data_IF_724045850472
#
_entry.id   IF_724045850472
#
_cell.length_a   1.000
_cell.length_b   1.000
_cell.length_c   1.000
_cell.angle_alpha   90.00
_cell.angle_beta   90.00
_cell.angle_gamma   90.00
#
_symmetry.space_group_name_H-M   'P 1'
#
loop_
_entity.id
_entity.type
_entity.pdbx_description
1 polymer ?
#
# COMPACT_ATOMS: atom_id res chain seq x y z
N UNK A 1 -17.92 36.14 28.07
CA UNK A 1 -16.71 35.25 27.35
C UNK A 1 -16.81 33.99 26.08
N UNK A 2 -16.19 34.51 25.30
CA UNK A 2 -16.78 33.44 24.48
C UNK A 2 -15.54 32.53 24.30
N UNK A 3 -15.93 31.08 25.02
CA UNK A 3 -14.75 29.91 25.30
C UNK A 3 -13.62 29.44 24.18
N UNK A 4 -12.64 29.26 24.30
CA UNK A 4 -11.48 29.63 23.49
C UNK A 4 -11.90 28.15 22.34
N UNK A 5 -11.99 27.99 21.44
CA UNK A 5 -12.51 26.55 20.72
C UNK A 5 -11.31 25.63 20.78
N UNK A 6 -11.83 24.13 21.56
CA UNK A 6 -10.37 23.31 22.09
C UNK A 6 -9.50 23.36 20.87
N UNK A 7 -8.20 22.85 21.05
CA UNK A 7 -7.43 22.32 20.31
C UNK A 7 -7.55 20.78 20.36
N UNK A 8 -7.89 20.70 18.86
CA UNK A 8 -8.03 19.16 17.98
C UNK A 8 -7.03 18.47 18.17
N UNK A 9 -6.40 17.53 18.58
CA UNK A 9 -5.49 16.74 18.89
C UNK A 9 -6.32 14.88 18.64
N UNK A 10 -5.35 14.45 17.97
CA UNK A 10 -6.11 12.81 18.52
C UNK A 10 -5.63 12.40 17.06
N UNK A 11 -6.66 10.95 16.92
CA UNK A 11 -6.40 10.24 16.08
C UNK A 11 -7.50 9.83 15.90
N UNK A 12 -7.86 9.64 14.33
CA UNK A 12 -9.10 9.02 13.76
C UNK A 12 -8.85 8.69 12.72
N UNK A 13 -9.62 8.00 11.35
CA UNK A 13 -9.87 7.50 10.51
C UNK A 13 -10.58 8.20 8.95
N UNK A 14 -9.62 7.68 8.17
CA UNK A 14 -10.72 8.44 7.02
C UNK A 14 -10.89 7.33 5.85
N UNK A 15 -12.04 7.62 5.01
CA UNK A 15 -11.86 5.75 3.97
C UNK A 15 -11.23 6.61 2.77
N UNK A 16 -10.02 6.07 2.77
CA UNK A 16 -9.10 6.40 1.38
C UNK A 16 -9.83 6.22 -0.09
N UNK A 17 -9.59 7.16 -0.42
CA UNK A 17 -10.29 6.65 -1.78
C UNK A 17 -9.10 5.64 -2.60
N UNK A 18 -9.62 5.25 -3.80
CA UNK A 18 -8.94 4.67 -5.09
C UNK A 18 -7.90 5.66 -5.61
N UNK A 19 -6.81 4.92 -6.40
CA UNK A 19 -5.82 5.83 -7.21
C UNK A 19 -4.85 6.88 -6.35
N UNK A 20 -4.88 6.81 -5.28
CA UNK A 20 -5.16 7.99 -4.09
C UNK A 20 -3.69 7.38 -3.11
N UNK A 21 -2.46 7.62 -3.26
CA UNK A 21 -1.54 7.05 -2.31
C UNK A 21 -1.69 7.77 -0.80
N UNK A 22 -1.80 6.98 0.15
CA UNK A 22 -1.54 7.72 1.59
C UNK A 22 -0.95 8.59 1.95
N UNK A 23 0.18 8.86 1.09
CA UNK A 23 0.17 10.31 1.73
C UNK A 23 0.03 11.30 0.68
N UNK A 24 -0.64 11.22 -0.28
CA UNK A 24 -1.37 11.98 -1.34
C UNK A 24 -2.88 12.38 -0.27
N UNK A 25 -3.23 11.80 -0.05
CA UNK A 25 -4.34 11.71 1.36
C UNK A 25 -4.00 12.62 2.41
N UNK A 26 -3.23 12.22 2.56
CA UNK A 26 -2.85 13.31 3.81
C UNK A 26 -2.66 14.59 3.39
N UNK A 27 -2.04 14.86 2.44
CA UNK A 27 -1.90 16.40 1.74
C UNK A 27 -3.37 16.74 1.48
N UNK A 28 -3.90 15.75 0.73
CA UNK A 28 -5.34 16.73 0.50
C UNK A 28 -6.09 16.55 1.68
N UNK A 29 -6.40 16.13 2.93
CA UNK A 29 -5.92 16.62 3.93
C UNK A 29 -5.81 17.61 4.90
N UNK A 30 -4.88 17.25 4.51
CA UNK A 30 -4.17 18.96 4.95
C UNK A 30 -4.83 20.23 4.32
N UNK A 31 -4.89 20.06 2.78
CA UNK A 31 -5.67 20.87 2.14
C UNK A 31 -6.66 21.54 2.43
N UNK A 32 -8.23 21.30 3.46
CA UNK A 32 -8.88 20.63 3.52
C UNK A 32 -8.91 21.81 5.35
N UNK A 33 -7.98 21.05 6.33
CA UNK A 33 -7.67 21.51 7.57
C UNK A 33 -7.30 22.71 7.89
N UNK A 34 -6.23 23.34 7.04
CA UNK A 34 -5.21 24.15 7.03
C UNK A 34 -5.84 25.59 7.21
N UNK A 35 -6.76 25.75 6.23
CA UNK A 35 -7.62 27.15 6.20
C UNK A 35 -8.65 27.21 6.73
N UNK A 36 -9.12 26.07 7.18
CA UNK A 36 -10.33 25.90 8.51
C UNK A 36 -10.75 26.19 9.49
N UNK A 37 -11.71 27.17 10.04
CA UNK A 37 -11.98 27.74 11.32
C UNK A 37 -11.64 26.72 12.47
N UNK A 38 -11.93 25.15 12.32
CA UNK A 38 -11.64 24.16 12.87
C UNK A 38 -10.81 23.96 13.62
N UNK A 39 -9.77 23.77 12.17
CA UNK A 39 -8.33 23.94 13.17
C UNK A 39 -7.67 25.18 13.19
N UNK A 40 -8.14 26.41 13.21
CA UNK A 40 -7.30 27.53 13.08
C UNK A 40 -6.84 28.04 14.58
N UNK A 41 -7.81 27.00 16.03
CA UNK A 41 -7.05 27.54 16.91
C UNK A 41 -5.53 26.47 17.29
N UNK A 42 -5.53 25.31 16.41
CA UNK A 42 -4.41 24.36 16.54
C UNK A 42 -3.27 25.07 15.49
N UNK A 43 -3.76 25.61 14.66
CA UNK A 43 -2.54 26.44 13.83
C UNK A 43 -2.30 27.66 15.00
N UNK A 44 -2.87 28.77 15.00
CA UNK A 44 -2.74 29.49 16.09
C UNK A 44 -1.49 29.04 17.60
N UNK A 45 -2.40 28.53 18.24
CA UNK A 45 -1.22 27.78 19.37
C UNK A 45 0.14 26.87 18.85
N UNK A 46 0.50 26.64 17.37
CA UNK A 46 1.55 26.11 17.19
C UNK A 46 2.14 27.13 16.69
N UNK A 47 2.04 28.35 16.66
CA UNK A 47 2.35 29.61 16.07
C UNK A 47 3.07 29.69 17.15
N UNK A 48 2.28 30.64 18.06
CA UNK A 48 2.50 30.74 19.17
C UNK A 48 3.46 30.02 19.90
N UNK A 49 3.59 28.71 19.78
CA UNK A 49 4.65 27.49 20.46
C UNK A 49 5.84 28.21 19.74
N UNK A 50 6.29 28.13 18.61
CA UNK A 50 7.44 28.48 17.60
C UNK A 50 7.93 29.88 17.62
N UNK A 51 6.90 31.13 17.39
CA UNK A 51 7.54 32.36 18.17
C UNK A 51 8.45 31.95 19.30
N UNK A 52 7.62 31.59 20.89
CA UNK A 52 8.37 31.67 22.01
C UNK A 52 9.58 30.56 22.32
N UNK A 53 9.53 29.88 21.37
CA UNK A 53 11.19 29.01 20.91
C UNK A 53 11.98 29.78 20.33
N UNK A 54 11.56 30.72 19.23
CA UNK A 54 12.05 31.79 18.54
C UNK A 54 12.85 32.60 19.89
N UNK A 55 12.55 33.38 20.37
CA UNK A 55 12.57 34.41 21.58
C UNK A 55 13.82 33.94 22.75
N UNK A 56 13.80 32.46 22.29
CA UNK A 56 15.05 31.89 23.26
C UNK A 56 16.45 32.05 22.37
N UNK A 57 16.79 32.73 21.88
CA UNK A 57 17.73 33.17 20.96
C UNK A 57 17.96 31.96 19.85
N UNK A 58 17.66 30.68 19.73
CA UNK A 58 18.12 29.37 18.69
C UNK A 58 17.53 30.24 17.38
N UNK A 59 18.82 29.41 16.41
CA UNK A 59 18.36 29.54 15.18
C UNK A 59 17.59 28.98 14.30
N UNK A 60 16.58 29.86 13.60
CA UNK A 60 15.22 29.42 13.01
C UNK A 60 15.56 28.12 12.54
N UNK A 61 15.48 26.39 12.58
CA UNK A 61 15.56 25.66 11.50
C UNK A 61 14.96 26.20 10.13
N UNK A 62 14.77 25.42 8.60
CA UNK A 62 14.44 25.86 7.23
C UNK A 62 12.99 25.43 7.55
N UNK A 63 13.02 24.36 8.31
CA UNK A 63 11.25 23.35 9.31
C UNK A 63 10.53 24.98 9.74
N UNK A 64 11.36 25.49 10.82
CA UNK A 64 10.50 26.60 11.11
C UNK A 64 10.36 27.79 10.76
N UNK A 65 10.85 28.19 9.41
CA UNK A 65 10.58 29.08 8.38
C UNK A 65 9.23 28.53 7.57
N UNK A 66 9.16 27.65 7.68
CA UNK A 66 7.86 27.25 6.52
C UNK A 66 6.79 27.79 7.02
N UNK A 67 5.38 28.04 6.68
CA UNK A 67 4.36 28.22 6.81
C UNK A 67 3.74 27.07 8.02
N UNK A 68 2.96 27.22 8.95
CA UNK A 68 2.23 26.82 10.27
C UNK A 68 0.95 25.64 9.52
N UNK A 69 1.35 24.71 9.27
CA UNK A 69 0.63 23.34 8.66
C UNK A 69 0.05 22.61 9.93
N UNK A 70 -1.22 22.19 10.18
CA UNK A 70 -1.47 20.91 10.53
C UNK A 70 -0.60 19.62 10.77
N UNK A 71 -0.08 19.15 11.83
CA UNK A 71 0.65 18.04 11.72
C UNK A 71 0.13 16.78 11.55
N UNK A 72 -0.21 16.02 10.57
CA UNK A 72 -1.00 14.68 10.41
C UNK A 72 0.38 13.72 10.27
N UNK A 73 0.04 12.48 10.35
CA UNK A 73 0.62 11.68 10.06
C UNK A 73 0.02 9.95 9.16
N UNK A 74 0.19 8.64 9.06
CA UNK A 74 -0.74 7.62 8.65
C UNK A 74 -0.11 6.59 9.59
N UNK A 75 -0.78 5.72 10.38
CA UNK A 75 -0.85 4.20 10.85
C UNK A 75 -1.09 3.20 10.33
N UNK A 76 -0.36 3.50 9.18
CA UNK A 76 -0.25 1.92 8.33
C UNK A 76 -0.69 2.41 6.45
N UNK A 77 0.41 2.69 5.68
CA UNK A 77 0.42 2.73 4.12
C UNK A 77 -0.97 2.13 3.33
N UNK A 78 -1.76 2.09 3.09
CA UNK A 78 -2.06 1.35 1.70
C UNK A 78 -1.56 2.02 0.32
N UNK A 79 -1.51 0.82 -0.13
CA UNK A 79 -1.57 1.02 -1.93
C UNK A 79 -2.11 1.80 -2.65
N UNK A 80 -1.70 2.60 -3.73
CA UNK A 80 -2.54 3.69 -4.54
C UNK A 80 -3.97 2.71 -5.11
N UNK A 81 -3.88 1.60 -5.23
CA UNK A 81 -5.44 1.06 -5.87
C UNK A 81 -6.07 0.60 -4.76
N UNK A 82 -5.83 0.41 -3.46
CA UNK A 82 -6.53 0.19 -2.19
C UNK A 82 -7.06 1.40 -1.81
N UNK A 83 -8.33 1.05 -1.30
CA UNK A 83 -9.39 1.92 -0.82
C UNK A 83 -9.05 0.93 1.08
N UNK A 84 -10.31 2.25 1.72
CA UNK A 84 -10.48 1.71 3.11
C UNK A 84 -9.85 2.49 4.10
N UNK A 85 -10.03 1.89 5.58
CA UNK A 85 -9.77 2.69 6.16
C UNK A 85 -8.04 3.18 6.10
N UNK A 86 -7.97 4.77 6.44
CA UNK A 86 -6.38 4.74 6.58
C UNK A 86 -6.44 5.44 8.17
N UNK A 87 -6.29 4.86 8.65
CA UNK A 87 -5.48 5.39 10.23
C UNK A 87 -4.83 6.65 10.10
N UNK A 88 -5.18 8.08 10.70
CA UNK A 88 -4.89 9.18 10.71
C UNK A 88 -4.51 9.84 11.63
N UNK A 89 -3.03 10.15 12.90
CA UNK A 89 -2.72 11.16 14.14
C UNK A 89 -2.75 12.31 13.54
N UNK A 90 -3.43 13.27 14.28
CA UNK A 90 -3.23 15.04 14.54
C UNK A 90 -2.63 15.38 15.69
N UNK A 91 -1.48 16.02 15.11
CA UNK A 91 -0.80 16.82 16.34
C UNK A 91 0.13 16.01 16.79
N UNK A 92 -0.55 15.66 18.26
CA UNK A 92 0.12 14.64 19.61
C UNK A 92 -0.09 13.05 18.92
N UNK A 93 -1.00 13.39 18.59
CA UNK A 93 -1.78 11.59 18.19
C UNK A 93 -1.05 11.26 17.02
N UNK A 94 -0.09 11.48 16.32
CA UNK A 94 0.66 10.85 15.04
C UNK A 94 2.01 10.43 16.45
N UNK A 95 2.11 10.37 17.43
CA UNK A 95 2.81 9.65 18.51
C UNK A 95 2.00 7.78 18.74
N UNK A 96 1.06 7.94 18.73
CA UNK A 96 0.26 7.05 18.89
C UNK A 96 -0.17 6.25 18.04
N UNK A 97 0.32 6.25 16.65
CA UNK A 97 0.52 5.59 15.52
C UNK A 97 0.89 4.51 15.53
N UNK A 98 2.42 3.82 16.07
CA UNK A 98 2.78 3.02 16.22
C UNK A 98 1.76 1.76 16.31
N UNK A 99 0.73 1.65 17.70
CA UNK A 99 0.02 0.79 17.98
C UNK A 99 -0.69 0.35 16.93
N UNK A 100 -1.34 0.84 16.01
CA UNK A 100 -2.00 0.91 14.45
C UNK A 100 -0.94 -0.11 13.69
N UNK A 101 0.30 0.33 13.64
CA UNK A 101 1.26 -0.53 12.75
C UNK A 101 1.07 -1.76 12.99
N UNK A 102 1.07 -2.30 14.65
CA UNK A 102 1.05 -3.58 15.07
C UNK A 102 -0.16 -3.97 14.84
N UNK A 103 -1.21 -3.32 15.21
CA UNK A 103 -2.94 -3.91 15.35
C UNK A 103 -3.09 -5.10 13.97
N UNK A 104 -4.52 -6.04 14.27
CA UNK A 104 -4.78 -6.85 13.72
C UNK A 104 -5.76 -5.46 12.17
N UNK A 105 -6.02 -6.60 11.00
CA UNK A 105 -5.99 -5.53 10.01
C UNK A 105 -7.38 -6.25 9.31
N UNK A 106 -7.89 -6.15 8.73
CA UNK A 106 -9.47 -6.89 7.75
C UNK A 106 -9.14 -6.21 6.32
N UNK A 107 -8.83 -7.21 5.77
CA UNK A 107 -9.48 -7.04 4.21
C UNK A 107 -10.15 -7.71 3.55
N UNK A 108 -10.64 -7.48 2.51
CA UNK A 108 -11.15 -7.77 1.17
C UNK A 108 -10.86 -7.73 0.22
N UNK A 109 -10.43 -8.72 -0.66
CA UNK A 109 -9.78 -8.36 -1.97
C UNK A 109 -10.08 -8.93 -3.46
N UNK A 110 -9.57 -8.83 -4.62
CA UNK A 110 -10.08 -9.69 -5.53
C UNK A 110 -9.02 -10.34 -6.22
N UNK A 111 -8.83 -11.07 -6.37
CA UNK A 111 -7.66 -12.48 -6.95
C UNK A 111 -7.91 -12.25 -8.53
N UNK A 112 -7.44 -12.02 -9.54
CA UNK A 112 -7.52 -12.63 -11.36
C UNK A 112 -6.61 -13.48 -11.59
N UNK A 113 -7.17 -14.58 -11.58
CA UNK A 113 -5.88 -15.48 -12.29
C UNK A 113 -5.86 -15.63 -13.79
N UNK A 114 -4.62 -16.16 -14.20
CA UNK A 114 -3.85 -16.15 -15.56
C UNK A 114 -3.00 -15.31 -15.84
N UNK A 115 -2.33 -14.80 -14.96
CA UNK A 115 -1.49 -13.34 -15.22
C UNK A 115 -0.69 -13.21 -13.86
N UNK A 116 0.68 -12.52 -13.89
CA UNK A 116 1.33 -11.63 -13.10
C UNK A 116 1.74 -10.74 -13.24
N UNK A 117 2.04 -9.60 -12.68
CA UNK A 117 2.31 -8.77 -13.18
C UNK A 117 3.86 -8.19 -11.95
N UNK A 118 4.65 -7.11 -12.87
CA UNK A 118 5.62 -6.95 -11.84
C UNK A 118 5.05 -6.21 -9.94
N UNK A 119 4.52 -6.02 -9.87
CA UNK A 119 3.59 -5.29 -8.79
C UNK A 119 2.96 -5.96 -7.93
N UNK A 120 2.48 -7.40 -8.77
CA UNK A 120 1.40 -8.06 -7.97
C UNK A 120 0.23 -7.75 -8.17
N UNK A 121 0.11 -6.70 -8.74
CA UNK A 121 -1.53 -6.11 -8.59
C UNK A 121 -1.69 -5.74 -9.99
N UNK A 122 -2.80 -5.08 -10.31
CA UNK A 122 -3.49 -4.45 -11.31
C UNK A 122 -2.83 -3.03 -12.41
N UNK A 123 -1.94 -2.51 -11.33
CA UNK A 123 -1.17 -1.17 -11.49
C UNK A 123 0.43 -1.39 -12.09
N UNK A 124 0.92 -2.46 -12.63
CA UNK A 124 1.89 -3.20 -12.80
C UNK A 124 1.99 -2.90 -13.88
N UNK A 125 2.83 -3.92 -14.57
CA UNK A 125 3.18 -4.62 -16.16
C UNK A 125 3.02 -6.07 -16.20
N UNK A 126 2.33 -6.74 -17.41
CA UNK A 126 2.08 -8.30 -17.41
C UNK A 126 3.83 -8.33 -17.57
N UNK A 127 4.05 -9.26 -16.58
CA UNK A 127 5.66 -10.09 -16.78
C UNK A 127 5.28 -11.65 -17.47
N UNK A 128 4.18 -12.33 -17.10
CA UNK A 128 3.57 -13.76 -17.22
C UNK A 128 2.56 -14.11 -17.42
N UNK A 129 2.15 -15.01 -18.18
CA UNK A 129 0.89 -15.81 -18.36
C UNK A 129 0.95 -16.59 -17.92
N UNK A 130 -0.01 -17.71 -17.85
CA UNK A 130 -0.51 -19.23 -17.42
C UNK A 130 -1.84 -19.39 -17.69
N UNK A 131 -2.37 -21.10 -18.19
CA UNK A 131 -3.39 -21.37 -18.00
C UNK A 131 -4.15 -21.40 -16.98
N UNK A 132 -5.39 -20.64 -16.80
CA UNK A 132 -6.59 -20.73 -16.27
C UNK A 132 -7.72 -21.28 -16.16
N UNK A 133 -8.16 -22.06 -17.06
CA UNK A 133 -8.97 -22.48 -17.22
C UNK A 133 -9.33 -23.67 -16.73
N UNK A 134 -8.28 -24.35 -15.76
CA UNK A 134 -8.64 -25.48 -14.49
C UNK A 134 -8.64 -24.98 -13.48
N UNK A 135 -9.02 -23.64 -13.26
CA UNK A 135 -8.62 -23.41 -11.94
C UNK A 135 -10.27 -23.35 -11.62
N UNK A 136 -10.72 -23.78 -10.50
CA UNK A 136 -11.91 -23.74 -9.83
C UNK A 136 -11.90 -23.17 -8.33
N UNK A 137 -13.30 -23.17 -8.14
CA UNK A 137 -13.58 -22.54 -6.52
C UNK A 137 -13.05 -23.46 -5.49
N UNK A 138 -13.22 -25.01 -5.91
CA UNK A 138 -12.79 -25.77 -5.03
C UNK A 138 -11.16 -25.65 -4.52
N UNK A 139 -10.71 -25.58 -5.85
CA UNK A 139 -9.10 -25.63 -6.04
C UNK A 139 -8.76 -23.99 -5.04
N UNK A 140 -9.23 -23.40 -5.47
CA UNK A 140 -8.86 -22.06 -4.68
C UNK A 140 -9.03 -22.07 -3.04
N UNK A 141 -10.49 -22.93 -2.60
CA UNK A 141 -10.65 -22.85 -1.25
C UNK A 141 -9.98 -23.85 -0.97
N UNK A 142 -9.21 -24.95 -1.27
CA UNK A 142 -8.08 -26.30 -0.86
C UNK A 142 -7.21 -25.16 -0.65
N UNK A 143 -6.90 -24.85 -1.59
CA UNK A 143 -5.56 -23.86 -1.69
C UNK A 143 -5.09 -22.88 -0.34
N UNK A 144 -6.12 -22.12 -0.15
CA UNK A 144 -6.62 -21.16 1.20
C UNK A 144 -6.22 -21.84 2.41
N UNK A 145 -6.54 -23.10 2.28
CA UNK A 145 -5.94 -23.36 4.10
C UNK A 145 -4.93 -23.67 4.38
N UNK A 146 -3.94 -23.55 3.05
CA UNK A 146 -2.30 -23.62 3.30
C UNK A 146 -1.50 -22.16 3.93
N UNK A 147 -2.91 -21.17 3.38
CA UNK A 147 -2.42 -19.56 4.24
C UNK A 147 -3.30 -19.26 5.11
N UNK A 148 -3.54 -20.13 6.41
CA UNK A 148 -4.21 -19.74 7.29
C UNK A 148 -3.38 -20.00 8.37
N UNK A 149 -3.22 -19.40 9.49
CA UNK A 149 -2.38 -19.72 10.81
C UNK A 149 -0.93 -18.70 10.59
N UNK A 150 0.16 -19.35 11.00
CA UNK A 150 1.20 -18.89 11.00
C UNK A 150 1.73 -19.07 10.26
N UNK A 151 2.18 -18.44 9.06
CA UNK A 151 3.05 -18.55 7.89
C UNK A 151 4.09 -17.98 7.36
N UNK A 152 5.22 -18.15 6.67
CA UNK A 152 6.60 -17.73 6.33
C UNK A 152 6.19 -16.70 4.84
N UNK A 153 6.17 -14.91 4.65
CA UNK A 153 5.90 -14.33 3.58
C UNK A 153 6.63 -13.90 3.58
N UNK A 154 6.86 -13.69 1.79
CA UNK A 154 7.71 -12.85 1.34
C UNK A 154 7.36 -11.72 0.53
N UNK A 155 7.82 -10.43 1.09
CA UNK A 155 7.17 -9.04 1.03
C UNK A 155 7.64 -9.02 -0.27
N UNK A 156 7.04 -8.12 -1.50
CA UNK A 156 7.08 -7.88 -2.87
C UNK A 156 8.05 -7.20 -3.06
N UNK A 157 8.63 -7.07 -4.03
CA UNK A 157 9.77 -5.88 -4.09
C UNK A 157 9.08 -4.43 -4.63
N UNK A 158 7.90 -3.96 -5.26
CA UNK A 158 7.40 -2.98 -4.69
C UNK A 158 6.92 -2.84 -3.26
N UNK A 159 7.61 -2.68 -2.33
CA UNK A 159 7.06 -2.59 -0.72
C UNK A 159 7.96 -1.57 -0.17
N UNK A 160 7.07 -0.91 0.79
CA UNK A 160 7.70 0.14 1.37
C UNK A 160 8.89 -0.21 2.38
N UNK A 161 9.79 -1.43 2.29
CA UNK A 161 10.76 -2.25 3.23
C UNK A 161 12.14 -1.65 2.88
N UNK A 162 12.68 -1.21 3.83
CA UNK A 162 14.14 -0.55 3.98
C UNK A 162 14.81 -1.80 3.72
N UNK A 163 15.62 -1.65 3.00
CA UNK A 163 16.76 -2.32 2.88
C UNK A 163 18.30 -1.09 2.60
N UNK A 164 19.06 -0.95 3.20
CA UNK A 164 19.97 -0.24 3.62
C UNK A 164 19.71 1.38 3.09
N UNK A 165 18.93 1.48 3.82
CA UNK A 165 18.40 3.14 4.49
C UNK A 165 17.38 3.42 3.02
N UNK A 166 17.20 2.75 2.04
CA UNK A 166 16.73 2.81 0.92
C UNK A 166 15.01 2.24 0.83
N UNK A 167 14.07 2.36 0.05
CA UNK A 167 13.04 1.76 0.30
C UNK A 167 12.97 0.59 -0.43
N UNK A 168 12.34 -0.32 -0.67
CA UNK A 168 12.75 -1.55 -1.94
C UNK A 168 11.94 -1.14 -3.33
N UNK A 169 10.84 -0.42 -3.01
CA UNK A 169 10.01 0.23 -4.40
C UNK A 169 11.05 0.99 -4.83
N UNK A 170 11.92 1.76 -4.59
CA UNK A 170 12.90 2.63 -4.89
C UNK A 170 14.22 1.95 -6.04
N UNK A 171 14.31 0.87 -5.45
CA UNK A 171 15.51 -0.36 -6.31
C UNK A 171 14.49 -0.61 -7.57
N UNK A 172 13.43 -0.79 -7.39
CA UNK A 172 12.66 -1.02 -8.61
C UNK A 172 12.47 -0.44 -9.37
N UNK A 173 11.93 0.61 -9.23
CA UNK A 173 11.89 2.33 -9.82
C UNK A 173 12.97 2.65 -10.43
N UNK A 174 14.20 2.44 -10.13
CA UNK A 174 15.43 2.51 -10.50
C UNK A 174 16.21 1.20 -11.42
N UNK A 175 15.05 0.63 -11.88
CA UNK A 175 15.85 -1.03 -12.27
C UNK A 175 16.78 -1.38 -11.65
N UNK A 176 17.49 -1.58 -10.45
CA UNK A 176 18.23 -1.84 -9.61
C UNK A 176 18.04 -2.97 -8.67
N UNK A 177 19.02 -3.94 -8.79
CA UNK A 177 18.88 -5.54 -8.25
C UNK A 177 18.92 -5.06 -6.52
N UNK A 178 18.16 -5.27 -6.06
CA UNK A 178 18.38 -5.33 -4.35
C UNK A 178 19.52 -5.51 -3.85
N UNK A 179 20.26 -5.18 -3.34
CA UNK A 179 21.40 -5.33 -2.65
C UNK A 179 21.81 -6.73 -1.40
N UNK A 180 20.55 -6.68 -1.25
CA UNK A 180 20.35 -8.37 -0.47
C UNK A 180 18.72 -9.76 -0.54
N UNK A 181 19.35 -10.29 -0.56
CA UNK A 181 17.97 -11.45 -0.27
C UNK A 181 16.76 -10.78 0.05
N UNK A 182 15.58 -10.84 -0.28
CA UNK A 182 14.82 -10.33 0.11
C UNK A 182 14.25 -11.66 1.10
N UNK A 183 14.03 -11.38 2.46
CA UNK A 183 13.93 -12.33 3.61
C UNK A 183 12.46 -12.39 3.41
N UNK A 184 11.87 -13.80 4.15
CA UNK A 184 10.45 -14.27 4.80
C UNK A 184 10.30 -13.34 5.85
N UNK A 185 9.27 -13.47 6.68
CA UNK A 185 9.19 -12.88 7.20
C UNK A 185 7.22 -13.33 8.30
N UNK A 186 7.15 -14.41 9.25
CA UNK A 186 6.28 -14.39 9.76
C UNK A 186 5.29 -13.60 10.33
N UNK A 187 4.06 -14.29 9.17
CA UNK A 187 2.84 -13.33 9.87
C UNK A 187 1.59 -14.48 10.18
N UNK A 188 0.57 -13.64 10.72
CA UNK A 188 -0.34 -14.67 11.27
C UNK A 188 -1.52 -14.29 10.18
N UNK A 189 -2.61 -15.17 9.90
CA UNK A 189 -3.70 -15.05 9.02
C UNK A 189 -5.11 -15.66 10.17
N UNK A 190 -5.24 -15.18 11.17
CA UNK A 190 -6.56 -15.41 11.60
C UNK A 190 -7.55 -16.13 10.96
N UNK A 191 -8.22 -15.56 9.97
CA UNK A 191 -9.59 -15.54 9.13
C UNK A 191 -8.81 -15.44 7.79
N UNK A 192 -9.13 -16.59 6.57
CA UNK A 192 -9.41 -16.35 5.29
C UNK A 192 -10.33 -17.17 4.68
N UNK A 193 -11.27 -16.42 3.70
CA UNK A 193 -12.43 -16.93 3.37
C UNK A 193 -12.40 -16.47 1.91
N UNK A 194 -13.00 -17.69 1.03
CA UNK A 194 -13.45 -17.14 -0.33
C UNK A 194 -14.52 -16.50 -0.02
N UNK A 195 -15.47 -15.40 -0.26
CA UNK A 195 -16.96 -14.89 -0.18
C UNK A 195 -17.26 -15.10 -1.41
N UNK A 196 -16.97 -14.83 -2.34
CA UNK A 196 -17.55 -14.82 -3.87
C UNK A 196 -16.61 -15.24 -4.62
N UNK A 197 -17.24 -16.03 -5.29
CA UNK A 197 -16.28 -16.52 -7.21
C UNK A 197 -16.94 -16.03 -7.89
N UNK A 198 -16.06 -15.42 -8.84
CA UNK A 198 -16.01 -14.77 -9.83
C UNK A 198 -16.31 -15.72 -11.28
N UNK A 199 -17.22 -16.14 -11.93
CA UNK A 199 -16.87 -16.66 -13.27
C UNK A 199 -16.47 -16.15 -13.89
N UNK A 200 -15.59 -16.91 -15.36
CA UNK A 200 -15.08 -16.20 -16.40
C UNK A 200 -16.53 -15.23 -17.66
N UNK A 201 -15.86 -14.06 -17.84
CA UNK A 201 -17.11 -13.32 -18.47
C UNK A 201 -18.34 -12.76 -17.58
N UNK A 202 -18.08 -12.89 -16.34
CA UNK A 202 -19.08 -12.16 -15.71
C UNK A 202 -18.37 -11.27 -15.04
N UNK A 203 -17.39 -10.65 -14.51
CA UNK A 203 -17.10 -9.51 -13.84
C UNK A 203 -16.53 -8.53 -14.37
N UNK A 204 -15.46 -7.22 -14.48
CA UNK A 204 -15.41 -6.20 -15.23
C UNK A 204 -13.45 -6.21 -14.25
N UNK A 205 -13.32 -7.24 -13.36
CA UNK A 205 -11.98 -7.32 -13.41
C UNK A 205 -10.93 -7.95 -14.57
N UNK A 206 -9.58 -6.79 -14.78
CA UNK A 206 -8.73 -7.43 -15.94
C UNK A 206 -7.42 -7.43 -15.16
N UNK A 207 -6.79 -7.75 -16.34
CA UNK A 207 -5.13 -7.62 -16.37
C UNK A 207 -4.45 -6.59 -16.24
N UNK A 208 -3.27 -5.72 -16.09
CA UNK A 208 -2.78 -4.55 -16.71
C UNK A 208 -2.79 -5.04 -18.03
N UNK A 209 -3.14 -3.72 -18.33
CA UNK A 209 -3.05 -3.78 -20.10
C UNK A 209 -1.80 -3.60 -20.46
N UNK A 210 -0.38 -3.15 -20.34
CA UNK A 210 0.78 -2.85 -19.99
C UNK A 210 1.38 -4.28 -19.87
N UNK A 211 2.46 -4.46 -21.21
CA UNK A 211 3.04 -6.11 -20.68
C UNK A 211 4.66 -5.26 -21.01
N UNK A 212 5.01 -6.28 -19.91
CA UNK A 212 6.47 -5.62 -19.11
C UNK A 212 7.75 -6.17 -20.54
N UNK A 213 8.73 -4.83 -21.04
CA UNK A 213 9.46 -5.57 -22.05
C UNK A 213 10.27 -6.95 -21.45
N UNK A 214 11.11 -7.53 -22.68
CA UNK A 214 11.55 -8.58 -22.63
C UNK A 214 12.78 -8.66 -20.76
N UNK A 215 13.58 -7.42 -21.21
CA UNK A 215 14.50 -7.11 -20.05
C UNK A 215 14.10 -7.36 -18.59
N UNK A 216 12.87 -6.95 -18.49
CA UNK A 216 11.93 -7.02 -17.18
C UNK A 216 11.41 -8.08 -17.00
N UNK A 217 10.73 -8.83 -17.86
CA UNK A 217 10.67 -10.37 -17.83
C UNK A 217 11.50 -11.17 -17.54
N UNK A 218 12.72 -11.27 -17.90
CA UNK A 218 14.48 -12.20 -17.04
C UNK A 218 14.25 -11.78 -15.93
N UNK A 219 14.20 -10.63 -15.72
CA UNK A 219 14.69 -10.11 -14.13
C UNK A 219 13.20 -10.64 -13.25
N UNK A 220 12.07 -10.66 -13.68
CA UNK A 220 10.95 -11.13 -13.13
C UNK A 220 10.79 -12.87 -13.15
N UNK A 221 10.98 -13.49 -14.24
CA UNK A 221 11.42 -14.87 -13.89
C UNK A 221 12.02 -15.31 -12.89
N UNK A 222 13.14 -14.56 -12.64
CA UNK A 222 14.11 -15.04 -11.21
C UNK A 222 12.81 -14.87 -9.94
N UNK A 223 12.57 -14.22 -10.13
CA UNK A 223 11.42 -13.64 -8.58
C UNK A 223 10.48 -14.44 -8.79
N UNK A 224 9.98 -14.80 -10.11
CA UNK A 224 8.56 -16.00 -9.84
C UNK A 224 8.63 -16.97 -9.33
N UNK A 225 7.69 -17.63 -8.86
CA UNK A 225 7.69 -19.22 -8.36
C UNK A 225 8.13 -19.78 -9.69
N UNK A 226 8.34 -20.88 -9.91
CA UNK A 226 8.50 -22.22 -10.79
C UNK A 226 7.15 -22.85 -10.67
N UNK A 227 5.76 -22.62 -12.45
CA UNK A 227 4.86 -22.95 -12.15
C UNK A 227 5.89 -24.91 -12.39
N UNK A 228 4.69 -26.00 -12.29
CA UNK A 228 4.81 -27.14 -12.26
C UNK A 228 5.30 -27.30 -14.23
N UNK A 229 6.19 -28.64 -14.55
CA UNK A 229 6.31 -28.06 -15.85
C UNK A 229 5.02 -29.00 -16.82
N UNK A 230 4.32 -29.34 -16.70
CA UNK A 230 3.04 -30.05 -16.78
C UNK A 230 2.02 -28.42 -17.50
N UNK A 231 2.19 -28.01 -16.85
CA UNK A 231 1.57 -26.66 -17.33
C UNK A 231 2.19 -25.53 -18.29
N UNK A 232 3.40 -25.80 -18.48
CA UNK A 232 3.65 -24.88 -19.42
C UNK A 232 3.30 -25.55 -20.85
N UNK A 233 2.97 -26.45 -21.12
CA UNK A 233 2.88 -27.47 -22.58
C UNK A 233 1.79 -26.77 -23.66
N UNK A 234 0.58 -26.01 -22.93
CA UNK A 234 -0.75 -25.48 -22.77
C UNK A 234 -0.69 -24.37 -23.53
N UNK A 235 0.65 -23.58 -23.38
CA UNK A 235 0.48 -22.08 -23.14
C UNK A 235 1.01 -21.33 -24.86
N UNK A 236 0.85 -22.48 -25.55
CA UNK A 236 1.03 -22.04 -27.36
C UNK A 236 -0.11 -21.95 -28.00
N UNK A 237 -1.09 -21.63 -27.80
CA UNK A 237 -2.12 -21.78 -29.27
C UNK A 237 -3.27 -21.22 -28.25
N UNK A 238 -2.76 -19.75 -28.87
CA UNK A 238 -4.02 -18.53 -28.89
C UNK A 238 -4.66 -18.54 -30.44
N UNK A 239 -6.00 -18.61 -29.77
CA UNK A 239 -7.03 -18.96 -31.29
C UNK A 239 -6.75 -17.02 -31.84
N UNK A 240 -6.36 -17.03 -33.43
CA UNK A 240 -6.30 -16.25 -34.34
C UNK A 240 -7.61 -15.87 -34.35
N UNK A 241 -7.99 -14.83 -34.23
CA UNK A 241 -9.67 -14.22 -35.60
C UNK A 241 -9.54 -14.42 -36.89
N UNK A 242 -9.46 -15.23 -37.18
CA UNK A 242 -9.73 -14.93 -38.75
C UNK A 242 -9.91 -13.81 -39.49
N UNK A 243 -8.84 -12.72 -40.02
CA UNK A 243 -9.38 -11.67 -40.68
C UNK A 243 -8.65 -11.12 -42.14
N UNK A 244 -9.30 -12.30 -43.34
CA UNK A 244 -8.58 -11.90 -44.60
C UNK A 244 -9.32 -10.79 -44.74
N UNK A 245 -8.02 -9.78 -45.45
CA UNK A 245 -8.22 -8.82 -46.71
C UNK A 245 -8.34 -7.76 -46.22
N UNK A 246 -7.13 -6.81 -46.25
CA UNK A 246 -7.94 -5.97 -47.45
C UNK A 246 -5.96 -4.87 -47.51
N UNK A 247 -5.43 -5.32 -48.46
CA UNK A 247 -4.32 -4.41 -49.23
C UNK A 247 -4.89 -2.88 -49.72
N UNK A 248 -4.22 -1.55 -49.09
CA UNK A 248 -3.89 -0.75 -50.07
C UNK A 248 -2.94 -0.46 -49.52
N UNK A 249 -1.44 -0.62 -50.74
CA UNK A 249 -0.74 0.55 -50.55
C UNK A 249 -0.71 1.90 -50.26
N UNK A 250 -0.03 2.64 -49.89
CA UNK A 250 0.59 3.58 -50.98
C UNK A 250 2.06 4.15 -50.19
N UNK A 251 2.87 4.70 -50.92
CA UNK A 251 4.37 5.08 -51.15
C UNK A 251 4.10 6.70 -50.50
N UNK A 252 5.75 6.71 -49.84
CA UNK A 252 6.26 8.32 -50.34
C UNK A 252 6.28 9.03 -49.08
N UNK A 253 7.25 9.79 -48.38
CA UNK A 253 7.93 10.54 -49.27
C UNK A 253 9.03 11.26 -47.51
N UNK A 254 10.29 11.01 -47.50
CA UNK A 254 11.35 11.83 -47.06
C UNK A 254 10.75 12.96 -46.08
N UNK A 255 12.30 12.77 -45.28
CA UNK A 255 12.44 13.49 -43.98
C UNK A 255 12.99 15.40 -44.42
N UNK A 256 13.85 16.20 -43.63
CA UNK A 256 14.58 15.87 -42.87
C UNK A 256 14.87 16.25 -41.62
N UNK A 257 16.22 15.87 -40.98
CA UNK A 257 17.37 16.57 -39.64
C UNK A 257 16.84 17.86 -39.12
N UNK A 258 17.15 17.76 -38.25
CA UNK A 258 18.49 18.66 -37.44
C UNK A 258 17.31 19.25 -36.32
N UNK A 259 18.22 19.44 -35.01
CA UNK A 259 19.08 20.61 -34.45
C UNK A 259 19.10 20.21 -33.01
N UNK A 260 20.40 19.61 -32.26
CA UNK A 260 20.65 20.00 -30.95
C UNK A 260 20.43 21.08 -30.43
N UNK A 261 20.25 21.11 -29.26
CA UNK A 261 20.27 22.90 -28.18
C UNK A 261 20.41 21.97 -26.76
N UNK A 262 21.44 22.10 -26.38
CA UNK A 262 22.01 21.80 -24.87
C UNK A 262 21.66 23.01 -23.96
N UNK A 263 21.32 22.95 -22.73
CA UNK A 263 20.85 23.95 -22.05
C UNK A 263 20.79 22.78 -20.55
N UNK A 264 22.09 23.63 -19.49
CA UNK A 264 22.24 22.72 -18.07
C UNK A 264 20.92 23.45 -16.96
N UNK A 265 20.83 22.06 -16.17
CA UNK A 265 20.36 22.60 -15.01
C UNK A 265 19.26 22.82 -14.47
N UNK A 266 18.87 22.54 -13.78
CA UNK A 266 18.29 22.69 -12.44
C UNK A 266 17.29 21.48 -11.74
N UNK A 267 17.20 21.11 -10.35
CA UNK A 267 16.66 20.78 -9.12
C UNK A 267 15.54 19.69 -9.46
N UNK A 268 15.62 18.45 -9.50
CA UNK A 268 14.55 17.78 -9.45
C UNK A 268 13.65 17.66 -7.76
N UNK A 269 12.58 18.40 -8.54
CA UNK A 269 11.80 18.42 -7.58
C UNK A 269 10.47 17.08 -8.10
N UNK A 270 10.74 16.32 -6.93
CA UNK A 270 9.65 15.03 -6.92
C UNK A 270 8.30 15.31 -7.59
N UNK A 271 8.32 15.00 -8.72
CA UNK A 271 6.79 14.62 -9.03
C UNK A 271 6.58 13.19 -9.67
N UNK A 272 5.42 12.96 -8.59
CA UNK A 272 4.88 11.60 -9.15
C UNK A 272 4.31 11.82 -10.37
N UNK A 273 4.17 11.04 -11.28
CA UNK A 273 3.29 10.86 -12.04
C UNK A 273 1.86 11.06 -12.50
N UNK A 274 1.31 12.36 -12.19
CA UNK A 274 -0.48 12.30 -12.66
C UNK A 274 -0.43 11.69 -13.32
N UNK A 275 -0.77 10.27 -13.04
CA UNK A 275 -1.96 9.38 -13.51
C UNK A 275 -3.14 10.35 -13.99
N UNK A 276 -3.34 10.28 -15.28
CA UNK A 276 -4.68 11.26 -15.63
C UNK A 276 -5.80 10.35 -15.38
N UNK A 277 -6.68 10.59 -13.94
CA UNK A 277 -7.27 9.70 -13.28
C UNK A 277 -9.24 9.42 -14.71
N UNK A 278 -8.88 10.72 -15.27
CA UNK A 278 -10.40 11.27 -16.14
C UNK A 278 -10.16 10.20 -17.37
N UNK A 279 -9.00 9.55 -17.13
CA UNK A 279 -9.45 8.85 -19.33
C UNK A 279 -11.07 7.81 -18.86
N UNK A 280 -11.91 7.93 -19.96
CA UNK A 280 -12.64 6.97 -19.90
C UNK A 280 -12.02 5.71 -19.89
N UNK A 281 -12.01 4.83 -19.26
CA UNK A 281 -11.81 3.21 -19.02
C UNK A 281 -12.66 2.59 -20.26
N UNK A 282 -12.01 2.50 -21.35
CA UNK A 282 -12.39 1.67 -22.34
C UNK A 282 -13.31 0.37 -21.99
N UNK A 283 -14.66 0.41 -22.26
CA UNK A 283 -15.28 -0.46 -21.83
C UNK A 283 -14.99 -1.74 -22.72
N UNK A 284 -13.66 -2.46 -21.66
CA UNK A 284 -13.22 -3.76 -22.54
C UNK A 284 -13.96 -5.30 -22.03
N UNK A 285 -15.05 -5.35 -22.28
CA UNK A 285 -16.15 -6.45 -21.80
C UNK A 285 -15.41 -6.82 -20.92
N UNK A 286 -16.29 -8.36 -21.14
CA UNK A 286 -16.16 -9.31 -19.30
C UNK A 286 -14.36 -9.61 -19.57
N UNK A 287 -13.82 -9.94 -18.52
CA UNK A 287 -12.82 -10.61 -18.27
C UNK A 287 -12.59 -12.07 -18.73
N UNK A 288 -11.99 -12.98 -19.51
CA UNK A 288 -12.11 -13.85 -19.71
C UNK A 288 -11.81 -15.23 -18.55
N UNK A 289 -10.96 -14.55 -17.80
CA UNK A 289 -10.28 -15.70 -16.69
C UNK A 289 -11.52 -15.36 -15.50
N UNK A 290 -11.36 -16.49 -14.36
CA UNK A 290 -11.61 -16.32 -13.49
C UNK A 290 -11.58 -15.34 -12.22
N UNK A 291 -11.76 -14.97 -11.45
CA UNK A 291 -11.52 -14.10 -10.09
C UNK A 291 -12.35 -15.04 -8.83
N UNK A 292 -11.60 -13.85 -7.79
CA UNK A 292 -12.19 -14.48 -6.44
C UNK A 292 -12.51 -14.01 -5.40
N UNK A 293 -12.99 -13.30 -4.83
CA UNK A 293 -13.02 -12.40 -3.81
C UNK A 293 -12.64 -13.39 -2.17
N UNK A 294 -11.93 -12.70 -1.40
CA UNK A 294 -11.12 -13.11 -0.58
C UNK A 294 -11.54 -12.21 0.62
N UNK A 295 -11.72 -12.47 1.61
CA UNK A 295 -11.86 -11.97 2.80
C UNK A 295 -10.87 -12.38 4.18
N UNK A 296 -10.08 -11.82 4.53
CA UNK A 296 -9.15 -12.07 5.41
C UNK A 296 -8.76 -11.14 6.50
N UNK A 297 -8.19 -11.58 7.86
CA UNK A 297 -7.87 -10.73 9.33
C UNK A 297 -6.46 -11.54 9.24
N UNK A 298 -5.99 -10.49 9.76
CA UNK A 298 -4.16 -10.55 9.18
C UNK A 298 -3.49 -9.60 10.53
N UNK A 299 -2.32 -10.37 11.03
CA UNK A 299 -1.52 -9.41 11.79
C UNK A 299 -0.38 -8.45 10.76
N UNK A 300 0.16 -7.71 11.77
CA UNK A 300 0.97 -6.23 11.16
C UNK A 300 2.00 -6.93 10.04
N UNK A 301 2.22 -6.46 9.11
CA UNK A 301 3.37 -6.44 8.10
C UNK A 301 3.00 -7.81 6.91
N UNK A 302 1.96 -7.79 7.01
CA UNK A 302 0.93 -8.57 5.60
C UNK A 302 1.36 -8.13 4.87
N UNK A 303 1.19 -8.70 4.03
CA UNK A 303 1.08 -8.28 2.29
C UNK A 303 -0.26 -8.90 1.38
N UNK A 304 -1.20 -8.11 0.98
CA UNK A 304 -2.59 -8.91 0.06
C UNK A 304 -1.91 -9.27 -0.95
N UNK A 305 -0.99 -8.37 -1.67
CA UNK A 305 -0.44 -8.60 -3.21
C UNK A 305 0.31 -10.11 -2.89
N UNK A 306 1.00 -10.38 -2.22
CA UNK A 306 1.68 -11.55 -2.34
C UNK A 306 1.34 -12.84 -1.76
N UNK A 307 -0.01 -12.98 -0.88
CA UNK A 307 -1.21 -14.10 -0.88
C UNK A 307 -1.94 -14.01 -2.51
N UNK A 308 -2.31 -13.47 -3.09
CA UNK A 308 -2.97 -13.13 -4.21
C UNK A 308 -1.70 -13.90 -5.51
N UNK A 309 -0.66 -13.24 -5.15
CA UNK A 309 0.38 -14.07 -6.24
C UNK A 309 0.60 -15.34 -5.59
N UNK A 310 0.88 -15.94 -4.48
CA UNK A 310 1.24 -17.13 -3.97
C UNK A 310 -0.09 -18.35 -4.27
N UNK A 311 -1.02 -17.65 -3.61
CA UNK A 311 -2.25 -18.05 -4.34
C UNK A 311 -2.66 -18.64 -5.69
N UNK A 312 -2.06 -17.77 -6.89
CA UNK A 312 -2.13 -18.09 -7.86
C UNK A 312 -1.20 -19.61 -8.29
N UNK A 313 -0.24 -19.22 -7.71
CA UNK A 313 0.71 -20.51 -7.69
C UNK A 313 0.12 -21.81 -7.27
N UNK A 314 -0.33 -21.84 -5.97
CA UNK A 314 -0.75 -23.04 -5.32
C UNK A 314 -1.64 -23.70 -6.41
N UNK A 315 -2.55 -23.38 -6.71
CA UNK A 315 -3.60 -23.60 -7.96
C UNK A 315 -3.34 -24.13 -9.32
N UNK A 316 -1.68 -23.86 -9.72
CA UNK A 316 -0.79 -24.24 -10.59
C UNK A 316 -1.13 -23.60 -11.80
N UNK A 317 -1.68 -22.13 -11.64
CA UNK A 317 -1.92 -20.90 -12.59
C UNK A 317 -0.86 -19.73 -11.91
N UNK A 318 -1.37 -18.51 -12.23
CA UNK A 318 -0.64 -17.20 -11.68
C UNK A 318 -1.91 -16.21 -11.20
N UNK A 319 -1.34 -15.29 -10.85
CA UNK A 319 -2.29 -14.45 -10.03
C UNK A 319 -2.49 -13.09 -9.72
N UNK A 320 -2.74 -12.16 -9.29
CA UNK A 320 -2.18 -10.83 -9.23
C UNK A 320 -3.59 -10.70 -8.26
N UNK A 321 -3.35 -9.44 -7.26
CA UNK A 321 -4.27 -8.37 -6.94
C UNK A 321 -5.35 -7.04 -7.79
N UNK A 322 -6.82 -7.66 -7.75
CA UNK A 322 -7.23 -6.51 -9.24
C UNK A 322 -7.59 -5.60 -8.12
N UNK A 323 -8.19 -5.85 -6.87
CA UNK A 323 -8.83 -4.86 -5.81
C UNK A 323 -8.36 -5.20 -4.52
N UNK A 324 -8.49 -3.78 -3.59
CA UNK A 324 -8.60 -4.02 -2.14
C UNK A 324 -8.97 -3.48 -1.27
N UNK A 325 -9.60 -4.02 -0.32
CA UNK A 325 -10.38 -2.92 0.64
C UNK A 325 -9.67 -2.95 1.95
N UNK A 326 -8.89 -2.21 2.50
CA UNK A 326 -9.42 -2.33 4.31
C UNK A 326 -10.03 -2.21 4.77
N UNK A 327 -11.13 -3.02 5.67
CA UNK A 327 -12.30 -2.55 6.21
C UNK A 327 -12.48 -2.58 7.28
N UNK A 328 -11.19 -3.22 8.03
CA UNK A 328 -10.74 -2.57 9.47
C UNK A 328 -9.34 -2.55 9.79
N UNK A 329 -9.13 -1.53 10.40
CA UNK A 329 -7.75 -1.43 11.22
C UNK A 329 -7.79 -1.36 12.69
N UNK A 330 -7.27 -2.38 13.71
CA UNK A 330 -7.89 -1.99 15.40
C UNK A 330 -9.11 -1.67 15.33
N UNK A 331 -9.51 -0.41 15.65
CA UNK A 331 -10.87 -0.32 16.25
C UNK A 331 -11.36 0.28 15.53
N UNK A 332 -10.93 0.80 14.10
CA UNK A 332 -11.48 1.99 12.92
C UNK A 332 -11.76 0.66 12.27
N UNK A 333 -13.02 1.15 11.75
CA UNK A 333 -14.48 0.34 10.74
C UNK A 333 -14.46 0.98 10.02
N UNK A 334 -15.07 1.04 8.42
CA UNK A 334 -15.77 1.24 7.79
C UNK A 334 -17.49 1.36 8.07
N UNK A 335 -18.23 2.46 7.54
CA UNK A 335 -19.56 2.70 8.03
C UNK A 335 -19.49 2.84 9.53
N UNK A 336 -18.54 2.60 10.30
CA UNK A 336 -19.46 2.90 11.77
C UNK A 336 -18.12 4.52 12.29
N UNK A 337 -16.99 4.26 12.15
CA UNK A 337 -16.48 5.56 13.05
C UNK A 337 -14.88 6.09 12.25
N UNK A 338 -15.57 5.87 10.82
CA UNK A 338 -14.95 6.32 9.67
C UNK A 338 -14.99 7.48 8.84
N UNK A 339 -14.75 8.72 8.74
CA UNK A 339 -14.77 9.79 8.03
C UNK A 339 -14.70 9.39 6.60
N UNK A 340 -15.54 9.60 5.46
CA UNK A 340 -15.82 9.09 4.59
C UNK A 340 -14.97 11.08 3.77
N UNK A 341 -14.24 10.49 3.14
CA UNK A 341 -13.32 11.42 2.42
C UNK A 341 -14.14 12.17 1.61
N UNK A 342 -15.07 11.98 0.50
CA UNK A 342 -16.00 12.60 -0.02
C UNK A 342 -16.57 13.58 0.68
N UNK A 343 -16.62 13.57 1.97
CA UNK A 343 -17.65 14.60 3.11
C UNK A 343 -16.66 16.19 3.03
N UNK A 344 -15.33 15.71 2.81
CA UNK A 344 -14.29 16.89 2.64
C UNK A 344 -14.69 17.84 1.72
N UNK A 345 -15.38 17.39 0.24
CA UNK A 345 -15.89 17.85 -0.50
C UNK A 345 -16.69 18.84 -0.43
N UNK A 346 -18.24 18.30 0.52
CA UNK A 346 -19.51 19.04 0.64
C UNK A 346 -19.42 19.88 1.13
N UNK A 347 -17.79 20.55 2.04
CA UNK A 347 -17.24 21.72 3.02
C UNK A 347 -17.64 21.57 4.57
N UNK A 348 -16.52 22.56 5.09
CA UNK A 348 -16.25 22.46 6.36
C UNK A 348 -17.67 22.52 7.48
N UNK A 349 -18.67 22.72 6.86
CA UNK A 349 -19.87 22.77 7.73
C UNK A 349 -20.32 21.12 7.82
N UNK A 350 -19.89 20.56 6.98
CA UNK A 350 -20.25 18.35 6.73
C UNK A 350 -19.24 17.59 7.52
N UNK A 351 -18.15 18.16 7.20
CA UNK A 351 -16.95 17.17 7.83
C UNK A 351 -16.35 17.97 9.24
N UNK A 352 -16.58 19.33 9.42
CA UNK A 352 -16.01 19.77 10.91
C UNK A 352 -16.61 18.96 12.24
N UNK A 353 -17.59 18.95 12.02
CA UNK A 353 -18.46 18.80 13.06
C UNK A 353 -18.76 17.08 13.60
N UNK A 354 -17.95 16.24 12.22
CA UNK A 354 -18.02 14.81 12.26
C UNK A 354 -16.37 14.23 12.78
N UNK A 355 -15.39 14.84 11.89
CA UNK A 355 -14.21 15.10 12.62
C UNK A 355 -13.96 15.59 14.07
N UNK A 356 -14.57 16.52 14.82
CA UNK A 356 -14.28 16.85 15.87
C UNK A 356 -15.15 16.00 16.69
N UNK A 357 -16.44 15.46 16.21
CA UNK A 357 -16.88 13.90 17.30
C UNK A 357 -16.23 12.80 17.14
N UNK A 358 -15.49 12.54 16.30
CA UNK A 358 -14.59 11.22 16.02
C UNK A 358 -13.26 11.63 17.31
N UNK A 359 -12.19 12.59 17.12
CA UNK A 359 -11.26 13.26 17.94
C UNK A 359 -11.58 13.13 19.42
N UNK A 360 -13.26 13.44 19.88
CA UNK A 360 -13.89 13.67 20.89
C UNK A 360 -13.78 12.63 21.48
N UNK A 361 -14.53 11.33 20.27
CA UNK A 361 -14.52 9.87 21.32
C UNK A 361 -13.38 9.41 21.50
N UNK A 362 -12.20 9.64 20.58
CA UNK A 362 -11.01 9.16 20.32
C UNK A 362 -10.38 9.56 22.12
N UNK A 363 -10.50 10.59 22.19
CA UNK A 363 -9.70 11.39 23.38
C UNK A 363 -10.61 10.86 24.85
N UNK A 364 -11.51 10.50 24.31
CA UNK A 364 -12.28 9.87 25.96
C UNK A 364 -12.12 8.07 26.01
N UNK A 365 -12.25 7.91 25.01
CA UNK A 365 -12.03 6.38 24.92
C UNK A 365 -10.30 6.30 25.18
N UNK A 366 -9.31 7.20 24.91
CA UNK A 366 -8.02 6.96 25.25
C UNK A 366 -7.54 7.94 25.95
N UNK A 367 -8.01 8.54 27.76
CA UNK A 367 -7.27 9.07 27.86
C UNK A 367 -5.72 9.18 28.45
N UNK A 368 -5.32 10.50 28.89
CA UNK A 368 -4.14 10.67 28.91
C UNK A 368 -3.72 10.21 30.35
N UNK A 369 -3.32 8.77 30.16
CA UNK A 369 -2.46 8.45 31.75
C UNK A 369 -2.78 7.06 31.75
N UNK A 370 -3.42 5.90 30.58
CA UNK A 370 -2.97 4.55 30.85
C UNK A 370 -1.81 4.62 29.63
N UNK A 371 -0.68 5.29 30.12
CA UNK A 371 0.44 4.86 28.85
C UNK A 371 0.73 3.50 29.22
N UNK A 372 0.88 2.46 27.65
CA UNK A 372 1.19 1.29 27.88
C UNK A 372 3.03 1.18 28.53
N UNK A 373 2.90 1.14 29.67
CA UNK A 373 4.15 0.61 30.62
C UNK A 373 4.35 -0.99 30.72
N UNK A 374 3.53 -1.58 30.44
CA UNK A 374 3.38 -2.93 30.29
C UNK A 374 4.37 -3.83 29.03
N UNK A 375 4.53 -3.39 27.87
CA UNK A 375 4.94 -3.58 26.93
C UNK A 375 6.70 -3.12 26.48
N UNK A 376 7.22 -2.36 27.32
CA UNK A 376 8.71 -2.21 27.32
C UNK A 376 9.45 -3.26 28.19
N UNK A 377 8.64 -3.52 29.16
CA UNK A 377 9.50 -4.45 30.25
C UNK A 377 9.81 -5.92 29.37
N UNK A 378 8.36 -6.22 28.70
CA UNK A 378 8.62 -7.64 28.11
C UNK A 378 9.99 -8.07 27.02
N UNK A 379 10.44 -6.69 26.35
CA UNK A 379 11.26 -6.88 25.29
C UNK A 379 12.58 -6.67 25.71
N UNK A 380 13.03 -6.32 26.78
CA UNK A 380 14.34 -6.57 27.43
C UNK A 380 14.59 -7.37 27.90
N UNK A 381 13.44 -8.27 28.66
CA UNK A 381 13.83 -10.20 29.25
C UNK A 381 14.34 -11.09 27.77
N UNK A 382 14.27 -10.86 26.81
CA UNK A 382 14.13 -11.33 25.21
C UNK A 382 15.58 -11.80 24.55
N UNK A 383 16.97 -10.34 25.17
CA UNK A 383 17.61 -10.92 24.12
C UNK A 383 18.81 -11.08 25.23
N UNK A 384 19.90 -12.57 24.98
CA UNK A 384 20.77 -12.17 25.85
C UNK A 384 21.86 -11.42 25.43
N UNK A 385 22.45 -10.84 25.76
CA UNK A 385 23.56 -10.06 25.50
C UNK A 385 24.56 -10.77 24.68
N UNK A 386 25.28 -10.51 23.54
CA UNK A 386 26.80 -11.05 22.65
C UNK A 386 27.38 -11.02 23.43
N UNK A 387 27.76 -10.35 24.73
CA UNK A 387 29.12 -10.34 25.22
C UNK A 387 29.08 -11.57 26.54
N UNK A 388 27.21 -12.35 26.84
CA UNK A 388 27.84 -13.44 27.52
C UNK A 388 27.83 -14.56 26.57
N UNK A 389 27.53 -14.87 25.43
CA UNK A 389 28.23 -15.88 24.50
C UNK A 389 29.70 -15.55 24.22
N UNK A 390 30.15 -15.03 24.28
CA UNK A 390 31.61 -14.53 23.97
C UNK A 390 32.71 -15.58 25.67
N UNK A 391 32.10 -15.16 26.95
CA UNK A 391 32.48 -15.65 28.14
C UNK A 391 32.17 -17.53 27.97
N UNK A 392 31.59 -18.02 27.34
CA UNK A 392 31.08 -19.64 27.35
C UNK A 392 32.28 -20.30 26.71
N UNK A 393 32.96 -19.66 25.52
CA UNK A 393 33.83 -20.20 24.69
C UNK A 393 35.22 -19.87 24.58
N UNK A 394 35.99 -19.09 26.22
CA UNK A 394 36.90 -18.75 26.36
C UNK A 394 37.17 -20.04 27.63
N UNK A 395 36.52 -21.10 28.42
CA UNK A 395 36.83 -22.07 29.49
C UNK A 395 37.17 -23.51 28.42
N UNK A 396 38.08 -23.72 27.94
CA UNK A 396 38.59 -25.09 28.00
C UNK A 396 39.86 -25.23 28.46
N UNK A 397 40.46 -26.43 29.59
CA UNK A 397 41.67 -26.12 30.06
C UNK A 397 42.26 -26.62 29.26
N UNK A 398 43.58 -27.12 28.46
CA UNK A 398 44.97 -27.91 27.26
C UNK A 398 45.33 -28.93 28.81
N UNK A 399 45.28 -30.12 27.60
CA UNK A 399 46.02 -31.25 28.23
C UNK A 399 47.03 -31.26 26.65
#
# INVERSE_FOLDING_TARGET
MSEASPVLEGVFAVHKPIATSSAQALRDLQGYLNPSKTFSPWIAAEKAKRDADAGNGKRRTRKQKQAVQVKLGHGGTLDPLATGVLVVGVGSGTKKLQGFLDCTKVYETVVVFGAASDTYDTEGKVVKRAPYQHVTKDMVEEALKKFRGEIMQKPPIFSALRVQGKRLYEYAREGKEVPIEIQERPVTVSQLDCVEWLEPGTHKYHWPEKEAEEEEKKVADKLLPQLPEDTQATAGQEAQPDTEDLKRKREGSDGPEAKKIKSEGAEAADKAPTVDADAPKEDRGPCPAPAARLRMTVSSGFYVRSLCHDLGAAVGSLGLMAALERSRQGEFELGRNVLEFEDLEKGEDVWGPKLTGLLAQWEKDHPEGQGDHRRISAKRQASPSAEQQRRRNSSSPPA
#
